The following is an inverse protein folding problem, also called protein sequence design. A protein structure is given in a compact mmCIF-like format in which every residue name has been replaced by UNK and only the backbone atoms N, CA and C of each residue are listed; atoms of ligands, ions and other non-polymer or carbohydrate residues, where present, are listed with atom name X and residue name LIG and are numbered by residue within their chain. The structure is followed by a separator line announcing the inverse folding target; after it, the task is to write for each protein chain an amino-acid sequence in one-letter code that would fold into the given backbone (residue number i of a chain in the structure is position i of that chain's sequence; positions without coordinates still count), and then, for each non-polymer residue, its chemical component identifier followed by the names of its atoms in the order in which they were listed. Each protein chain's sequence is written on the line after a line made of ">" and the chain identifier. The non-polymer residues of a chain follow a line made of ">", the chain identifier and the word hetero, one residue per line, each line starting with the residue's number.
data_IF_873635972705
#
_entry.id   IF_873635972705
#
_cell.length_a   1.000
_cell.length_b   1.000
_cell.length_c   1.000
_cell.angle_alpha   90.00
_cell.angle_beta   90.00
_cell.angle_gamma   90.00
#
_symmetry.space_group_name_H-M   'P 1'
#
loop_
_entity.id
_entity.type
_entity.pdbx_description
1 polymer ?
#
# COMPACT_ATOMS: atom_id res chain seq x y z
N UNK A 1 26.15 14.46 -3.21
CA UNK A 1 25.01 12.94 -4.07
C UNK A 1 23.60 13.42 -3.29
N UNK A 2 22.45 13.36 -4.11
CA UNK A 2 21.56 13.06 -3.37
C UNK A 2 20.94 11.99 -2.61
N UNK A 3 20.86 12.01 -1.19
CA UNK A 3 19.91 11.07 -0.04
C UNK A 3 18.64 10.84 -0.80
N UNK A 4 18.41 9.34 -0.90
CA UNK A 4 16.80 9.10 -1.41
C UNK A 4 16.23 8.45 -0.42
N UNK A 5 14.79 8.86 -0.44
CA UNK A 5 14.17 8.29 0.68
C UNK A 5 13.19 7.31 0.39
N UNK A 6 12.55 6.67 0.81
CA UNK A 6 11.50 6.01 0.52
C UNK A 6 10.32 6.42 1.60
N UNK A 7 9.09 6.93 1.08
CA UNK A 7 7.40 7.61 1.61
C UNK A 7 6.96 5.82 1.47
N UNK A 8 6.61 5.49 2.63
CA UNK A 8 6.04 3.98 2.77
C UNK A 8 4.59 5.02 3.59
N UNK A 9 3.46 5.02 2.73
CA UNK A 9 2.49 5.42 2.64
C UNK A 9 1.18 4.82 3.75
N UNK A 10 0.43 5.38 4.54
CA UNK A 10 -0.54 4.80 5.84
C UNK A 10 -1.54 3.88 5.06
N UNK A 11 -1.68 3.55 3.56
CA UNK A 11 -2.33 2.55 3.07
C UNK A 11 -1.51 1.71 2.66
N UNK A 12 -0.10 1.24 2.69
CA UNK A 12 0.29 0.44 2.19
C UNK A 12 0.43 -1.14 3.19
N UNK A 13 -0.40 -1.64 1.85
CA UNK A 13 -0.11 -3.39 3.09
C UNK A 13 1.39 -3.84 3.90
N UNK A 14 2.28 -3.14 3.26
CA UNK A 14 3.43 -3.68 3.97
C UNK A 14 3.96 -3.05 5.37
N UNK A 15 2.95 -1.89 5.78
CA UNK A 15 2.67 -1.81 7.24
C UNK A 15 1.31 -2.58 8.02
N UNK A 16 1.89 -2.91 9.22
CA UNK A 16 1.14 -4.22 9.85
C UNK A 16 0.62 -3.28 10.90
N UNK A 17 -1.10 -3.31 11.00
CA UNK A 17 -1.48 -3.17 11.88
C UNK A 17 -1.75 -3.89 12.70
N UNK A 18 -2.30 -3.78 14.15
CA UNK A 18 -2.58 -4.60 15.44
C UNK A 18 -3.04 -3.36 16.13
N UNK A 19 -5.05 -4.03 16.59
CA UNK A 19 -5.44 -5.40 16.23
C UNK A 19 -5.95 -5.79 14.94
N UNK A 20 -5.68 -4.72 14.26
CA UNK A 20 -6.23 -4.68 12.77
C UNK A 20 -5.87 -3.85 11.83
N UNK A 21 -5.74 -3.47 10.62
CA UNK A 21 -5.69 -2.32 9.70
C UNK A 21 -6.71 -1.17 9.35
N UNK A 22 -8.22 -2.37 8.89
CA UNK A 22 -9.36 -1.81 9.13
C UNK A 22 -10.40 -2.04 9.70
N UNK A 23 -10.66 -1.36 10.94
CA UNK A 23 -12.02 -1.83 11.85
C UNK A 23 -12.80 -0.55 12.21
N UNK A 24 -14.16 -1.23 12.67
CA UNK A 24 -15.10 -0.60 12.48
C UNK A 24 -15.18 0.47 14.25
N UNK A 25 -14.59 -0.36 15.17
CA UNK A 25 -14.80 0.10 16.64
C UNK A 25 -13.59 0.07 17.53
N UNK A 26 -12.66 -0.59 17.59
CA UNK A 26 -11.37 -0.74 18.18
C UNK A 26 -10.14 -0.36 17.22
N UNK A 27 -8.60 -0.82 17.82
CA UNK A 27 -7.87 -0.58 16.73
C UNK A 27 -7.64 0.48 15.66
N UNK A 28 -6.89 0.33 14.57
CA UNK A 28 -6.80 1.21 13.67
C UNK A 28 -7.96 1.62 12.22
N UNK A 29 -8.60 2.86 11.95
CA UNK A 29 -9.22 2.42 10.93
C UNK A 29 -8.66 4.16 9.95
N UNK A 30 -8.83 3.35 8.62
CA UNK A 30 -8.46 4.89 7.97
C UNK A 30 -9.60 6.07 7.62
N UNK A 31 -8.90 6.92 7.36
CA UNK A 31 -9.74 8.56 7.00
C UNK A 31 -8.86 8.88 6.00
N UNK A 32 -9.88 9.49 5.10
CA UNK A 32 -9.41 10.69 4.44
C UNK A 32 -9.82 12.05 4.06
N UNK A 33 -9.24 13.01 3.77
CA UNK A 33 -9.61 14.55 3.98
C UNK A 33 -11.19 14.57 3.75
N UNK A 34 -10.95 13.90 2.06
CA UNK A 34 -12.05 14.12 1.15
C UNK A 34 -13.47 13.04 1.40
N UNK A 35 -13.03 11.89 1.50
CA UNK A 35 -14.14 10.88 2.25
C UNK A 35 -14.46 10.41 3.47
N UNK A 36 -13.72 11.12 4.03
CA UNK A 36 -13.60 10.81 5.76
C UNK A 36 -13.19 8.93 6.33
N UNK A 37 -14.06 8.77 7.28
CA UNK A 37 -14.26 7.23 7.08
C UNK A 37 -14.99 6.53 6.15
N UNK A 38 -14.66 5.31 6.18
CA UNK A 38 -15.82 4.82 5.18
C UNK A 38 -17.05 4.21 5.76
N UNK A 39 -18.12 4.79 5.63
CA UNK A 39 -19.58 4.76 5.90
C UNK A 39 -20.13 3.05 5.87
N UNK A 40 -19.25 2.02 5.69
CA UNK A 40 -19.62 0.86 5.27
C UNK A 40 -20.11 0.68 3.55
N UNK A 41 -19.09 1.16 2.57
CA UNK A 41 -19.32 1.16 1.75
C UNK A 41 -18.91 0.05 1.06
N UNK A 42 -19.75 -0.94 0.48
CA UNK A 42 -19.37 -2.27 -0.10
C UNK A 42 -19.11 -1.60 -1.23
N UNK A 43 -18.12 -1.29 -1.73
CA UNK A 43 -17.60 -0.57 -3.46
C UNK A 43 -16.72 -0.87 -3.56
N UNK A 44 -15.98 -0.60 -5.41
CA UNK A 44 -15.25 -0.15 -5.90
C UNK A 44 -14.81 1.19 -6.04
N UNK A 45 -15.35 2.20 -4.72
CA UNK A 45 -15.01 3.44 -4.78
C UNK A 45 -13.93 3.70 -4.24
N UNK A 46 -13.01 4.98 -5.15
CA UNK A 46 -12.12 5.43 -4.53
C UNK A 46 -12.12 6.78 -3.16
N UNK A 47 -11.37 6.12 -2.58
CA UNK A 47 -11.18 7.58 -1.86
C UNK A 47 -10.37 8.98 -2.01
N UNK A 48 -11.01 9.41 -1.77
CA UNK A 48 -10.51 11.24 -2.28
C UNK A 48 -9.85 12.18 -0.87
N UNK A 49 -8.88 12.54 -1.37
CA UNK A 49 -8.19 13.95 -0.46
C UNK A 49 -6.57 12.80 0.30
N UNK A 50 -6.20 13.30 1.30
CA UNK A 50 -4.96 12.67 2.04
C UNK A 50 -5.61 11.44 2.96
N UNK A 51 -4.78 10.71 2.75
CA UNK A 51 -5.17 9.03 3.68
C UNK A 51 -4.35 9.65 4.97
N UNK A 52 -5.00 9.30 6.00
CA UNK A 52 -4.91 8.89 7.84
C UNK A 52 -5.00 7.60 8.14
N UNK A 53 -4.38 6.88 8.92
CA UNK A 53 -4.29 6.08 9.76
C UNK A 53 -4.64 5.86 11.06
N UNK A 54 -5.77 6.12 11.83
CA UNK A 54 -5.95 6.61 13.36
C UNK A 54 -6.49 5.58 14.32
N UNK A 55 -6.33 5.89 15.44
CA UNK A 55 -6.19 4.83 16.66
C UNK A 55 -7.05 5.78 17.78
N UNK A 56 -8.53 5.71 18.26
CA UNK A 56 -8.40 6.34 19.62
C UNK A 56 -8.62 5.06 20.55
N UNK A 57 -7.53 4.35 20.41
CA UNK A 57 -7.69 2.44 21.23
C UNK A 57 -6.11 2.26 21.58
N UNK A 58 -5.91 0.96 22.10
CA UNK A 58 -4.88 0.35 22.55
C UNK A 58 -4.66 -0.15 20.89
N UNK A 59 -3.63 0.17 19.85
CA UNK A 59 -2.95 -0.59 18.47
C UNK A 59 -1.90 -0.06 18.39
N UNK A 60 -0.85 -1.17 17.52
CA UNK A 60 0.04 -0.56 16.89
C UNK A 60 -0.29 -0.74 15.09
N UNK A 61 1.09 0.25 14.98
CA UNK A 61 1.59 -0.12 13.84
C UNK A 61 2.76 -0.30 13.57
N UNK A 62 3.50 -1.43 12.64
CA UNK A 62 4.84 -1.68 12.43
C UNK A 62 5.18 -2.08 11.23
N UNK A 63 7.11 -1.53 10.68
CA UNK A 63 7.51 -2.01 9.18
C UNK A 63 8.77 -2.56 9.98
N UNK A 64 8.87 -3.28 8.83
CA UNK A 64 10.19 -4.40 8.62
C UNK A 64 11.20 -3.09 7.53
N UNK A 65 12.15 -2.85 8.09
CA UNK A 65 12.78 -2.25 6.77
C UNK A 65 14.62 -2.47 6.82
N UNK A 66 14.92 -2.11 6.09
CA UNK A 66 16.69 -1.75 5.43
C UNK A 66 16.41 -0.38 5.41
N UNK A 67 17.66 0.51 5.76
CA UNK A 67 18.26 1.91 5.72
C UNK A 67 19.34 1.94 6.63
N UNK A 68 19.22 3.76 6.54
CA UNK A 68 19.81 4.77 7.72
C UNK A 68 19.25 4.83 8.81
N UNK A 69 17.80 5.21 8.70
CA UNK A 69 17.19 5.46 9.23
C UNK A 69 15.46 5.61 9.54
N UNK A 70 14.73 6.25 9.77
CA UNK A 70 13.80 5.76 9.57
C UNK A 70 12.53 7.59 10.97
N UNK A 71 11.83 7.61 9.83
CA UNK A 71 10.70 8.58 10.19
C UNK A 71 9.30 8.32 10.42
N UNK A 72 8.46 8.63 11.32
CA UNK A 72 7.60 7.82 11.48
C UNK A 72 6.54 9.47 11.89
N UNK A 73 5.93 9.80 10.27
CA UNK A 73 5.02 11.19 10.25
C UNK A 73 3.71 10.86 10.69
N UNK A 74 3.18 11.94 11.29
CA UNK A 74 1.64 11.63 11.87
C UNK A 74 1.48 12.87 13.15
N UNK A 75 0.09 12.19 14.06
CA UNK A 75 -0.09 13.37 14.92
C UNK A 75 -0.22 12.69 16.08
N UNK A 76 -0.47 13.18 17.63
CA UNK A 76 -1.03 12.47 18.41
C UNK A 76 -1.14 13.52 19.90
N UNK A 77 -2.41 12.88 20.40
CA UNK A 77 -2.50 13.70 21.74
C UNK A 77 -3.28 12.41 22.43
N UNK A 78 -2.69 11.54 22.07
CA UNK A 78 -2.92 9.97 23.17
C UNK A 78 -1.56 10.06 23.49
N UNK A 79 -0.78 9.34 24.69
CA UNK A 79 0.21 8.58 24.71
C UNK A 79 0.30 7.38 23.43
N UNK A 80 1.93 7.62 23.47
CA UNK A 80 2.34 6.90 22.57
C UNK A 80 3.87 5.85 22.94
N UNK A 81 4.14 5.00 22.26
CA UNK A 81 5.47 4.57 22.58
C UNK A 81 5.91 4.21 20.92
N UNK A 82 7.52 4.17 21.05
CA UNK A 82 7.97 3.79 19.76
C UNK A 82 8.91 2.99 20.41
N UNK A 83 9.28 1.62 19.78
CA UNK A 83 10.67 0.78 19.91
C UNK A 83 11.18 0.44 18.23
N UNK A 84 12.66 0.19 18.42
CA UNK A 84 12.98 0.08 16.94
C UNK A 84 13.56 -1.15 17.77
N UNK A 85 13.87 -2.09 16.99
CA UNK A 85 14.69 -3.36 17.03
C UNK A 85 13.90 -3.74 18.63
N UNK A 86 15.44 -4.32 19.18
CA UNK A 86 15.18 -4.87 19.99
C UNK A 86 15.77 -3.80 21.75
N UNK A 87 15.43 -2.34 21.23
CA UNK A 87 15.86 -1.39 22.53
C UNK A 87 14.29 -1.60 23.29
N UNK A 88 14.47 -0.61 24.29
CA UNK A 88 13.50 -0.31 25.07
C UNK A 88 12.17 0.66 24.71
N UNK A 89 11.08 0.52 24.27
CA UNK A 89 10.70 1.30 24.35
C UNK A 89 10.35 2.73 24.39
N UNK A 90 11.07 3.72 24.15
CA UNK A 90 10.67 5.19 24.39
C UNK A 90 9.60 5.86 24.12
N UNK A 91 9.07 6.22 25.18
CA UNK A 91 7.74 7.50 25.44
C UNK A 91 7.74 8.63 24.11
N UNK A 92 6.78 8.50 23.44
CA UNK A 92 6.83 9.84 22.56
C UNK A 92 6.33 10.97 23.17
N UNK A 93 6.46 12.25 23.02
CA UNK A 93 6.61 13.46 22.70
C UNK A 93 5.68 14.13 21.31
N UNK A 94 4.59 14.08 21.17
CA UNK A 94 4.39 14.65 19.94
C UNK A 94 4.55 16.05 19.78
N UNK A 95 5.77 16.58 19.16
CA UNK A 95 6.59 17.71 19.03
C UNK A 95 5.67 18.75 18.07
N UNK A 96 4.68 18.61 17.72
CA UNK A 96 3.60 19.49 17.09
C UNK A 96 3.97 19.70 15.64
N UNK A 97 4.41 19.70 14.90
CA UNK A 97 5.11 19.71 13.80
C UNK A 97 5.10 18.15 12.60
N UNK A 98 3.91 17.54 12.80
CA UNK A 98 3.67 15.91 12.49
C UNK A 98 4.65 15.43 12.06
N UNK A 99 5.89 14.92 13.19
CA UNK A 99 6.61 13.88 13.00
C UNK A 99 6.49 13.10 14.34
N UNK A 100 6.50 12.59 14.79
CA UNK A 100 6.04 11.65 15.79
C UNK A 100 7.10 10.72 16.50
N UNK A 101 8.61 10.55 15.24
CA UNK A 101 9.76 9.48 15.53
C UNK A 101 10.60 9.87 14.41
N UNK A 102 11.82 10.19 14.86
CA UNK A 102 12.94 10.20 14.12
C UNK A 102 14.43 9.53 14.90
N UNK A 103 14.60 8.49 13.60
CA UNK A 103 16.36 7.81 14.08
C UNK A 103 17.23 8.07 13.02
N UNK A 104 17.93 8.20 12.96
CA UNK A 104 19.42 8.26 11.98
C UNK A 104 20.52 6.96 12.21
N UNK A 105 21.10 6.87 12.03
CA UNK A 105 22.59 6.29 11.81
C UNK A 105 22.55 5.06 12.50
N UNK A 106 21.61 4.63 11.77
CA UNK A 106 21.19 3.13 11.57
C UNK A 106 22.60 1.89 10.38
N UNK A 107 22.30 1.07 10.45
CA UNK A 107 23.41 0.36 9.94
C UNK A 107 22.21 -0.21 8.47
N UNK A 108 22.53 0.50 7.70
CA UNK A 108 21.82 -0.34 6.01
C UNK A 108 22.12 -1.72 5.85
N UNK A 109 23.12 -1.87 6.07
CA UNK A 109 23.24 -3.87 6.13
C UNK A 109 22.55 -4.19 7.05
N UNK A 110 21.76 -4.48 7.63
CA UNK A 110 20.36 -5.06 8.65
C UNK A 110 19.41 -4.47 8.36
N UNK A 111 18.36 -5.73 8.50
CA UNK A 111 17.40 -5.55 8.81
C UNK A 111 16.91 -4.85 10.65
N UNK A 112 15.92 -3.96 10.16
CA UNK A 112 15.02 -3.34 11.30
C UNK A 112 14.20 -3.46 11.64
N UNK A 113 13.41 -3.19 12.53
CA UNK A 113 11.81 -3.15 12.44
C UNK A 113 11.65 -2.23 14.07
N UNK A 114 10.77 -1.40 13.33
CA UNK A 114 9.93 -0.14 14.38
C UNK A 114 8.79 -0.78 14.24
N UNK A 115 8.02 0.16 15.53
CA UNK A 115 6.59 -0.18 16.06
C UNK A 115 6.46 0.40 16.86
N UNK A 116 5.05 1.32 16.60
CA UNK A 116 4.54 2.52 17.03
C UNK A 116 3.75 1.95 17.77
N UNK A 117 3.51 1.79 19.27
CA UNK A 117 2.00 1.70 20.42
C UNK A 117 1.50 2.77 20.50
N UNK A 118 0.08 2.94 20.36
CA UNK A 118 -1.00 4.03 20.39
C UNK A 118 -1.10 3.50 22.11
N UNK A 119 -1.09 4.46 22.71
CA UNK A 119 -2.15 4.17 24.39
C UNK A 119 -3.49 5.38 24.69
N UNK A 120 -4.05 5.07 23.47
CA UNK A 120 -4.92 5.82 24.09
C UNK A 120 -6.28 5.27 24.84
N UNK A 121 -7.06 5.91 25.45
CA UNK A 121 -7.76 5.55 26.67
C UNK A 121 -9.45 5.74 26.10
N UNK A 122 -9.63 5.84 25.12
CA UNK A 122 -10.63 6.07 24.29
C UNK A 122 -10.75 7.71 24.43
N UNK A 123 -12.16 7.94 23.60
CA UNK A 123 -12.79 9.29 23.49
C UNK A 123 -12.17 10.35 22.61
N UNK A 124 -11.63 11.24 23.18
CA UNK A 124 -10.60 12.27 21.93
C UNK A 124 -9.19 12.17 22.03
N UNK A 125 -8.61 11.23 22.27
CA UNK A 125 -7.41 10.71 22.79
C UNK A 125 -7.10 10.21 21.29
N UNK A 126 -6.16 10.79 20.36
CA UNK A 126 -5.67 9.96 19.05
C UNK A 126 -4.41 9.71 18.67
N UNK A 127 -3.84 8.43 17.94
CA UNK A 127 -2.74 8.74 17.14
C UNK A 127 -3.20 8.76 16.18
N UNK A 128 -2.61 8.85 15.01
CA UNK A 128 -3.06 9.64 13.53
C UNK A 128 -1.93 9.05 12.98
N UNK A 129 -1.01 8.54 11.64
CA UNK A 129 0.00 8.05 10.86
C UNK A 129 -0.55 8.84 9.41
N UNK A 130 0.39 9.63 8.96
CA UNK A 130 0.14 9.45 7.60
C UNK A 130 0.87 8.77 6.96
N UNK A 131 2.75 8.45 6.99
CA UNK A 131 3.24 7.79 6.42
C UNK A 131 4.74 7.69 6.92
N UNK A 132 5.38 6.53 6.81
CA UNK A 132 7.03 5.66 7.20
C UNK A 132 7.57 6.15 6.05
N UNK A 133 8.91 7.09 6.29
CA UNK A 133 9.80 7.38 5.38
C UNK A 133 11.09 6.40 6.12
N UNK A 134 11.35 5.72 5.01
CA UNK A 134 12.51 4.88 5.80
C UNK A 134 14.30 5.95 4.72
N UNK A 135 15.15 6.74 5.71
CA UNK A 135 16.40 6.80 5.38
C UNK A 135 16.90 6.25 4.72
N UNK A 136 17.90 6.16 3.51
CA UNK A 136 18.72 5.74 3.09
C UNK A 136 19.93 6.77 2.91
N UNK A 137 21.15 5.39 2.44
CA UNK A 137 22.39 6.29 2.04
C UNK A 137 22.69 6.90 0.91
N UNK A 138 23.33 8.46 0.70
CA UNK A 138 23.29 8.97 -0.38
C UNK A 138 23.76 8.41 -1.65
N UNK A 139 23.21 8.10 -2.59
CA UNK A 139 24.01 7.30 -3.34
C UNK A 139 23.49 7.81 -5.22
N UNK A 140 24.72 8.07 -6.16
CA UNK A 140 24.10 8.81 -7.19
C UNK A 140 23.56 7.73 -8.29
N UNK A 141 23.19 8.24 -9.17
CA UNK A 141 22.66 7.01 -10.61
C UNK A 141 21.39 6.27 -9.86
N UNK A 142 20.88 6.11 -9.00
CA UNK A 142 19.94 4.73 -8.53
C UNK A 142 18.97 5.20 -9.84
N UNK A 143 18.34 4.59 -10.07
CA UNK A 143 17.06 4.65 -10.85
C UNK A 143 16.07 3.53 -10.71
N UNK A 144 14.65 3.93 -10.70
CA UNK A 144 13.69 2.78 -10.67
C UNK A 144 13.63 2.24 -11.94
N UNK A 145 13.50 0.93 -12.38
CA UNK A 145 13.38 -0.11 -13.34
C UNK A 145 11.23 -0.18 -13.12
N UNK A 146 10.98 0.27 -14.15
CA UNK A 146 9.45 -0.35 -13.93
C UNK A 146 9.21 -1.32 -14.86
N UNK A 147 8.62 -2.59 -13.97
CA UNK A 147 8.06 -3.73 -15.10
C UNK A 147 6.74 -3.44 -15.23
N UNK A 148 5.96 -2.90 -16.05
CA UNK A 148 4.44 -3.04 -15.83
C UNK A 148 3.51 -4.41 -16.50
N UNK A 149 2.53 -4.88 -15.52
CA UNK A 149 1.57 -5.74 -15.63
C UNK A 149 1.62 -6.44 -17.25
N UNK A 150 1.67 -5.36 -17.66
CA UNK A 150 1.45 -6.05 -19.40
C UNK A 150 2.94 -6.30 -20.10
N UNK A 151 3.80 -6.32 -19.17
CA UNK A 151 5.47 -6.88 -19.66
C UNK A 151 5.67 -7.94 -19.75
N UNK A 152 4.88 -8.97 -20.64
CA UNK A 152 4.34 -10.68 -20.47
C UNK A 152 6.09 -11.13 -21.03
N UNK A 153 6.89 -10.44 -21.61
CA UNK A 153 7.98 -10.77 -21.98
C UNK A 153 9.16 -10.92 -20.31
N UNK A 154 8.87 -10.18 -19.41
CA UNK A 154 10.02 -9.57 -18.66
C UNK A 154 9.49 -10.57 -17.24
N UNK A 155 7.47 -10.53 -17.29
CA UNK A 155 6.77 -11.60 -16.52
C UNK A 155 6.19 -12.82 -16.68
N UNK A 156 6.54 -13.64 -16.23
CA UNK A 156 6.38 -14.92 -16.56
C UNK A 156 5.15 -15.52 -15.84
N UNK A 157 3.69 -15.25 -16.29
CA UNK A 157 2.28 -15.79 -15.63
C UNK A 157 2.43 -16.99 -15.53
N UNK A 158 1.78 -17.49 -14.42
CA UNK A 158 1.10 -19.15 -14.14
C UNK A 158 -0.31 -18.87 -14.10
N UNK A 159 -0.55 -19.53 -13.91
CA UNK A 159 -2.01 -20.60 -13.76
C UNK A 159 -3.59 -19.10 -14.32
N UNK A 160 -4.26 -18.73 -13.98
CA UNK A 160 -5.38 -17.73 -14.53
C UNK A 160 -5.29 -16.71 -14.31
N UNK A 161 -4.85 -15.47 -14.64
CA UNK A 161 -4.77 -14.30 -14.97
C UNK A 161 -5.23 -13.63 -15.97
N UNK A 162 -6.18 -12.37 -15.40
CA UNK A 162 -7.10 -11.72 -16.09
C UNK A 162 -7.04 -10.14 -16.48
N UNK A 163 -6.78 -9.72 -17.38
CA UNK A 163 -6.52 -8.19 -17.41
C UNK A 163 -7.53 -7.75 -17.36
N UNK A 164 -8.29 -6.41 -16.83
CA UNK A 164 -9.10 -6.44 -15.87
C UNK A 164 -8.74 -4.46 -16.26
N UNK A 165 -9.80 -3.65 -15.64
CA UNK A 165 -9.26 -1.97 -15.53
C UNK A 165 -10.95 -1.27 -14.63
N UNK A 166 -10.29 -0.90 -13.87
CA UNK A 166 -10.99 -0.11 -12.80
C UNK A 166 -10.67 1.62 -12.89
N UNK A 167 -11.94 2.78 -12.86
CA UNK A 167 -11.77 4.05 -12.86
C UNK A 167 -11.29 3.99 -11.22
N UNK A 168 -10.39 4.46 -10.99
CA UNK A 168 -9.38 4.76 -9.86
C UNK A 168 -8.45 3.73 -9.39
N UNK A 169 -8.10 3.25 -10.73
CA UNK A 169 -6.52 2.41 -10.67
C UNK A 169 -5.77 2.76 -12.15
N UNK A 170 -4.43 3.48 -11.83
CA UNK A 170 -4.10 3.46 -10.84
C UNK A 170 -4.22 4.66 -9.11
N UNK A 171 -4.86 5.45 -9.68
CA UNK A 171 -5.33 6.71 -8.71
C UNK A 171 -6.74 7.06 -9.27
N UNK A 172 -7.54 7.61 -8.17
CA UNK A 172 -8.41 8.35 -8.82
C UNK A 172 -9.17 8.86 -9.32
N UNK A 173 -8.29 9.22 -10.59
CA UNK A 173 -8.93 10.04 -11.93
C UNK A 173 -8.53 9.26 -12.84
N UNK A 174 -8.01 7.81 -12.90
CA UNK A 174 -7.61 7.37 -13.97
C UNK A 174 -8.18 6.08 -13.90
N UNK A 175 -8.06 5.42 -15.39
CA UNK A 175 -8.86 4.01 -15.44
C UNK A 175 -7.89 3.33 -16.07
N UNK A 176 -6.68 2.84 -15.75
CA UNK A 176 -5.66 1.79 -16.50
C UNK A 176 -5.76 0.64 -16.34
N UNK A 177 -5.21 -0.46 -17.37
CA UNK A 177 -5.32 -1.94 -17.34
C UNK A 177 -3.87 -2.68 -16.14
N UNK A 178 -4.81 -3.51 -15.31
CA UNK A 178 -4.11 -4.23 -14.49
C UNK A 178 -4.31 -5.65 -14.58
N UNK A 179 -3.39 -6.49 -14.24
CA UNK A 179 -3.51 -7.82 -14.13
C UNK A 179 -4.17 -8.20 -12.56
N UNK A 180 -5.29 -9.38 -12.76
CA UNK A 180 -5.76 -10.26 -11.53
C UNK A 180 -5.70 -11.50 -10.99
N UNK A 181 -5.40 -12.36 -10.59
CA UNK A 181 -5.38 -13.21 -9.87
C UNK A 181 -6.97 -13.65 -8.96
N UNK A 182 -7.63 -14.92 -9.02
CA UNK A 182 -8.48 -15.59 -7.65
C UNK A 182 -8.23 -16.62 -7.78
N UNK A 183 -7.01 -17.29 -7.93
CA UNK A 183 -6.88 -18.96 -7.48
C UNK A 183 -5.63 -18.78 -6.92
N UNK A 184 -5.05 -19.81 -5.43
CA UNK A 184 -3.84 -19.77 -5.57
C UNK A 184 -2.93 -20.08 -6.11
N UNK A 185 -3.47 -21.20 -7.22
CA UNK A 185 -2.46 -21.61 -7.81
C UNK A 185 -1.97 -20.83 -8.89
N UNK A 186 -2.35 -19.27 -8.83
CA UNK A 186 -1.85 -18.21 -10.04
C UNK A 186 -0.28 -18.08 -9.51
N UNK A 187 0.03 -17.37 -10.36
CA UNK A 187 1.40 -16.47 -9.81
C UNK A 187 2.29 -16.07 -11.15
N UNK A 188 3.11 -14.70 -10.19
CA UNK A 188 3.49 -14.20 -11.61
C UNK A 188 5.30 -13.88 -10.89
N UNK A 189 6.09 -14.15 -11.65
CA UNK A 189 7.20 -14.10 -11.61
C UNK A 189 8.21 -13.74 -12.32
N UNK A 190 9.06 -12.42 -11.48
CA UNK A 190 9.80 -12.10 -12.19
C UNK A 190 11.87 -12.24 -11.94
N UNK A 191 12.87 -12.42 -13.10
CA UNK A 191 14.29 -12.87 -12.47
C UNK A 191 14.65 -11.00 -12.90
N UNK A 192 15.68 -10.78 -11.79
CA UNK A 192 16.30 -9.55 -12.23
C UNK A 192 17.90 -9.79 -11.41
N UNK A 193 18.68 -9.09 -11.80
CA UNK A 193 20.17 -8.34 -11.02
C UNK A 193 20.49 -7.36 -11.08
N UNK A 194 21.33 -6.58 -10.25
CA UNK A 194 21.83 -5.27 -10.18
C UNK A 194 20.63 -4.05 -9.32
N UNK A 195 20.14 -5.02 -8.61
CA UNK A 195 18.83 -4.39 -8.10
C UNK A 195 19.38 -3.99 -6.38
N UNK A 196 19.41 -3.17 -5.59
CA UNK A 196 19.29 -3.06 -4.29
C UNK A 196 17.92 -3.08 -3.80
N UNK A 197 16.81 -2.15 -4.57
CA UNK A 197 15.64 -3.09 -3.68
C UNK A 197 14.79 -3.10 -4.91
N UNK A 198 13.62 -4.03 -3.86
CA UNK A 198 12.15 -4.36 -5.12
C UNK A 198 11.04 -3.70 -4.35
N UNK A 199 10.39 -3.60 -5.14
CA UNK A 199 9.29 -3.18 -4.63
C UNK A 199 7.74 -3.29 -5.58
N UNK A 200 6.85 -4.16 -5.14
CA UNK A 200 5.73 -4.39 -5.75
C UNK A 200 4.52 -3.74 -6.01
N UNK A 201 3.66 -3.16 -6.51
CA UNK A 201 2.68 -2.07 -6.66
C UNK A 201 1.00 -2.46 -7.20
N UNK A 202 0.52 -2.42 -6.75
CA UNK A 202 -1.40 -3.32 -6.91
C UNK A 202 -2.35 -2.87 -6.15
N UNK A 203 -3.76 -2.78 -6.66
CA UNK A 203 -4.71 -2.35 -6.38
C UNK A 203 -4.85 -3.42 -4.82
N UNK A 204 -5.96 -2.52 -4.16
CA UNK A 204 -6.37 -2.99 -2.96
C UNK A 204 -7.87 -2.53 -2.91
N UNK A 205 -8.80 -3.53 -2.67
CA UNK A 205 -9.94 -3.59 -2.04
C UNK A 205 -10.61 -4.60 -1.24
N UNK A 206 -12.03 -3.70 -0.69
CA UNK A 206 -12.07 -5.32 0.66
C UNK A 206 -12.52 -6.66 -0.24
N UNK A 207 -12.54 -6.79 -1.53
CA UNK A 207 -12.61 -8.28 -2.31
C UNK A 207 -11.16 -9.25 -2.03
N UNK A 208 -10.36 -7.92 -2.10
CA UNK A 208 -8.71 -8.49 -1.78
C UNK A 208 -8.69 -9.51 -0.15
N UNK A 209 -7.90 -10.23 -0.59
CA UNK A 209 -7.63 -10.80 1.29
C UNK A 209 -5.90 -11.46 1.24
N UNK A 210 -5.67 -12.02 1.35
CA UNK A 210 -4.53 -12.38 1.29
C UNK A 210 -3.28 -12.82 0.44
N UNK A 211 -1.85 -12.69 0.25
CA UNK A 211 -1.37 -12.82 -1.04
C UNK A 211 -0.03 -13.30 -0.20
N UNK A 212 0.53 -14.02 -1.17
CA UNK A 212 2.33 -14.35 -0.89
C UNK A 212 2.96 -14.03 -2.31
N UNK A 213 4.24 -13.20 -1.23
CA UNK A 213 5.44 -12.91 -2.06
C UNK A 213 6.48 -13.59 -1.54
N UNK A 214 7.13 -14.16 -2.78
CA UNK A 214 8.47 -14.87 -2.22
C UNK A 214 9.39 -14.30 -3.28
N UNK A 215 10.82 -13.90 -1.95
CA UNK A 215 12.05 -13.59 -2.95
C UNK A 215 13.29 -14.61 -2.57
N UNK A 216 13.94 -15.60 -3.89
CA UNK A 216 14.53 -16.48 -3.49
C UNK A 216 13.94 -17.56 -2.93
N UNK A 217 12.25 -17.35 -2.76
CA UNK A 217 12.25 -18.68 -2.29
C UNK A 217 12.37 -18.17 -0.10
N UNK A 218 12.12 -17.26 0.24
CA UNK A 218 11.73 -16.86 1.44
C UNK A 218 10.72 -16.05 1.11
N UNK A 219 9.46 -16.61 1.80
CA UNK A 219 7.93 -16.25 1.65
C UNK A 219 7.22 -15.12 2.52
N UNK A 220 6.68 -14.21 2.44
CA UNK A 220 6.09 -13.10 3.25
C UNK A 220 4.27 -13.44 2.88
N UNK A 221 3.82 -13.71 3.78
CA UNK A 221 1.79 -13.72 3.47
C UNK A 221 1.98 -12.22 4.03
N UNK A 222 0.93 -11.18 3.50
CA UNK A 222 0.28 -10.20 4.24
C UNK A 222 -0.79 -10.05 3.24
N UNK A 223 -2.08 -9.40 3.69
CA UNK A 223 -3.33 -8.82 3.85
C UNK A 223 -3.75 -7.96 2.70
N UNK A 224 -4.08 -7.82 1.65
CA UNK A 224 -4.37 -6.71 0.67
C UNK A 224 -6.00 -6.29 0.74
N UNK A 225 -6.42 -6.27 1.98
CA UNK A 225 -7.99 -5.94 2.61
C UNK A 225 -7.77 -4.80 2.60
N UNK A 226 -8.62 -3.79 2.32
CA UNK A 226 -8.90 -2.43 2.40
C UNK A 226 -10.30 -2.02 2.54
N UNK A 227 -11.01 -1.34 3.11
CA UNK A 227 -12.56 -0.79 2.98
C UNK A 227 -13.01 0.44 1.30
N UNK A 228 -11.40 0.54 0.86
CA UNK A 228 -11.30 1.47 -0.08
C UNK A 228 -10.60 1.14 -1.30
N UNK A 229 -10.92 1.65 -2.44
CA UNK A 229 -10.37 1.02 -3.26
C UNK A 229 -8.95 2.13 -3.76
N UNK A 230 -8.02 1.46 -3.10
CA UNK A 230 -6.29 1.70 -3.29
C UNK A 230 -6.25 1.89 -4.93
N UNK A 231 -5.84 2.57 -5.63
CA UNK A 231 -5.48 2.30 -7.01
C UNK A 231 -4.31 1.78 -7.15
N UNK A 232 -3.09 2.17 -6.41
CA UNK A 232 -1.66 1.52 -6.54
C UNK A 232 -1.17 1.56 -5.32
N UNK A 233 -1.05 0.88 -4.57
CA UNK A 233 -0.63 0.76 -3.24
C UNK A 233 0.23 0.11 -3.46
N UNK A 234 1.37 0.46 -2.07
CA UNK A 234 2.49 -0.44 -1.98
C UNK A 234 2.37 -1.90 -1.55
N UNK A 235 2.33 -3.00 -1.89
CA UNK A 235 2.54 -4.26 -1.24
C UNK A 235 3.47 -4.85 -0.70
N UNK A 236 4.55 -4.86 -1.43
CA UNK A 236 5.68 -5.62 -0.80
C UNK A 236 7.02 -4.46 -1.33
N UNK A 237 7.77 -4.01 0.00
CA UNK A 237 8.98 -3.33 -0.22
C UNK A 237 10.49 -4.50 0.36
N UNK A 238 11.12 -4.60 -0.79
CA UNK A 238 12.50 -5.35 0.10
C UNK A 238 13.82 -4.42 -0.43
N UNK A 239 14.37 -3.79 0.82
CA UNK A 239 15.42 -2.94 0.51
C UNK A 239 16.98 -4.01 0.50
N UNK A 240 18.47 -3.34 1.17
CA UNK A 240 19.52 -3.97 1.10
C UNK A 240 20.01 -5.54 -0.09
N UNK A 241 19.04 -5.42 -1.04
CA UNK A 241 19.72 -6.41 -2.16
C UNK A 241 21.14 -5.95 -2.22
N UNK A 242 22.01 -7.13 -2.25
CA UNK A 242 23.32 -6.91 -3.00
C UNK A 242 23.02 -6.96 -4.71
N UNK A 243 23.81 -6.27 -5.53
CA UNK A 243 23.71 -5.78 -6.88
C UNK A 243 24.18 -6.98 -7.59
N UNK A 244 25.02 -8.27 -6.87
CA UNK A 244 26.21 -8.71 -7.58
C UNK A 244 24.65 -10.11 -7.72
N UNK A 245 23.93 -10.38 -6.90
CA UNK A 245 22.88 -11.14 -7.07
C UNK A 245 22.00 -11.41 -7.75
N UNK A 246 21.82 -12.94 -8.45
CA UNK A 246 20.60 -12.47 -9.18
C UNK A 246 19.21 -13.09 -7.64
N UNK A 247 17.99 -12.20 -8.43
CA UNK A 247 16.68 -12.47 -7.65
C UNK A 247 15.94 -13.07 -8.21
N UNK A 248 15.09 -14.16 -8.22
CA UNK A 248 13.72 -14.21 -8.19
C UNK A 248 12.50 -13.56 -7.26
N UNK A 249 12.11 -12.94 -7.54
CA UNK A 249 10.30 -12.65 -7.15
C UNK A 249 9.16 -13.21 -7.36
N UNK A 250 8.54 -13.63 -6.92
CA UNK A 250 7.05 -14.40 -7.24
C UNK A 250 6.23 -14.03 -6.38
N UNK A 251 4.75 -13.80 -6.83
CA UNK A 251 3.48 -13.28 -6.67
C UNK A 251 2.06 -13.75 -6.88
N UNK A 252 0.83 -13.81 -5.74
CA UNK A 252 0.06 -14.62 -6.15
C UNK A 252 -0.93 -14.50 -4.94
N UNK A 253 -2.01 -14.87 -5.33
CA UNK A 253 -2.91 -14.79 -4.30
C UNK A 253 -2.79 -15.91 -2.99
N UNK A 254 -3.17 -15.86 -2.22
CA UNK A 254 -3.33 -16.67 -0.85
C UNK A 254 -4.44 -17.49 -0.67
N UNK A 255 -5.35 -18.54 -0.68
CA UNK A 255 -5.81 -19.72 -0.50
C UNK A 255 -7.04 -18.53 -1.92
N UNK A 256 -8.46 -18.54 -1.23
CA UNK A 256 -9.44 -17.92 -2.16
C UNK A 256 -9.41 -16.32 -2.07
N UNK A 257 -8.61 -16.17 -2.39
CA UNK A 257 -8.03 -14.14 -2.42
C UNK A 257 -7.93 -13.96 -4.08
N UNK A 258 -8.52 -12.65 -4.13
CA UNK A 258 -8.12 -11.80 -5.19
C UNK A 258 -6.86 -10.78 -4.93
N UNK A 259 -5.78 -11.10 -5.68
CA UNK A 259 -4.57 -10.15 -6.00
C UNK A 259 -4.49 -9.27 -7.24
N UNK A 260 -4.27 -8.53 -7.34
CA UNK A 260 -4.13 -7.43 -8.30
C UNK A 260 -2.70 -6.97 -8.15
N UNK A 261 -1.69 -6.88 -9.52
CA UNK A 261 -0.21 -6.43 -10.25
C UNK A 261 -0.56 -5.39 -11.43
N UNK A 262 -0.27 -4.21 -10.70
CA UNK A 262 0.17 -3.02 -11.84
C UNK A 262 1.33 -3.27 -12.28
N UNK A 263 2.26 -3.11 -10.92
CA UNK A 263 3.74 -3.28 -11.44
C UNK A 263 4.76 -3.90 -10.43
N UNK A 264 6.24 -4.03 -10.83
CA UNK A 264 7.34 -4.34 -9.86
C UNK A 264 8.18 -3.01 -10.63
N UNK A 265 8.73 -2.85 -9.68
CA UNK A 265 9.71 -1.54 -9.66
C UNK A 265 11.07 -2.42 -9.08
N UNK A 266 12.47 -2.14 -9.42
CA UNK A 266 13.46 -2.44 -8.86
C UNK A 266 14.47 -1.20 -8.83
N UNK A 267 15.23 -0.58 -7.88
CA UNK A 267 16.03 0.12 -7.67
C UNK A 267 17.50 -0.21 -8.00
N UNK A 268 18.29 0.16 -8.94
CA UNK A 268 19.64 0.13 -8.89
C UNK A 268 19.94 1.13 -10.35
N UNK A 269 21.27 1.20 -9.93
CA UNK A 269 22.08 1.73 -11.19
C UNK A 269 22.20 1.24 -12.55
N UNK A 270 22.11 -0.04 -12.63
CA UNK A 270 22.51 -1.24 -13.99
C UNK A 270 21.80 -2.17 -13.75
N UNK A 271 20.27 -2.34 -13.42
CA UNK A 271 19.10 -3.07 -13.02
C UNK A 271 19.25 -3.96 -14.49
N UNK A 272 19.36 -5.15 -14.14
CA UNK A 272 19.09 -5.89 -15.48
C UNK A 272 17.95 -7.28 -15.18
N UNK A 273 16.39 -7.05 -15.63
CA UNK A 273 15.10 -8.09 -16.07
C UNK A 273 15.99 -8.86 -16.61
N UNK A 274 15.39 -9.81 -16.68
CA UNK A 274 15.85 -11.65 -17.22
C UNK A 274 14.99 -11.74 -17.50
N UNK A 275 14.74 -11.99 -18.88
CA UNK A 275 13.02 -12.36 -19.94
C UNK A 275 13.16 -13.93 -19.30
N UNK A 276 12.00 -14.35 -18.80
CA UNK A 276 11.38 -15.41 -19.34
C UNK A 276 11.57 -15.88 -20.71
N UNK A 277 12.50 -16.24 -20.88
CA UNK A 277 12.39 -17.24 -22.02
C UNK A 277 11.19 -18.60 -21.95
N UNK A 278 10.05 -18.07 -22.22
CA UNK A 278 9.26 -19.03 -21.72
C UNK A 278 9.32 -20.34 -23.35
N UNK A 279 10.50 -21.80 -23.47
CA UNK A 279 11.29 -22.68 -23.83
C UNK A 279 9.68 -23.24 -24.43
N UNK A 280 9.16 -22.49 -25.66
CA UNK A 280 8.19 -22.95 -26.28
C UNK A 280 8.68 -23.90 -26.41
N UNK A 281 7.94 -25.65 -25.33
CA UNK A 281 7.99 -27.11 -25.47
C UNK A 281 7.08 -26.95 -26.80
N UNK A 282 7.41 -26.80 -28.06
CA UNK A 282 6.47 -27.62 -28.94
C UNK A 282 6.14 -28.62 -28.72
N UNK A 283 4.94 -28.75 -28.17
CA UNK A 283 4.29 -29.87 -28.10
C UNK A 283 4.09 -31.07 -29.25
N UNK A 284 4.73 -31.65 -30.05
CA UNK A 284 4.92 -32.20 -30.45
C UNK A 284 3.72 -33.14 -30.32
N UNK A 285 2.32 -33.06 -30.85
CA UNK A 285 1.30 -33.78 -30.89
C UNK A 285 1.39 -35.02 -31.45
N UNK A 286 1.80 -36.10 -31.12
CA UNK A 286 1.82 -37.59 -31.39
C UNK A 286 0.47 -38.15 -31.92
N UNK A 287 0.01 -37.38 -32.45
CA UNK A 287 -1.51 -38.25 -33.23
C UNK A 287 -1.69 -39.51 -33.30
N UNK A 288 -1.85 -40.15 -31.98
CA UNK A 288 -1.88 -41.85 -31.74
C UNK A 288 -3.20 -41.98 -32.82
N UNK A 289 -3.27 -42.55 -33.86
CA UNK A 289 -5.04 -43.09 -34.39
C UNK A 289 -5.09 -44.23 -33.65
N UNK A 290 -6.33 -44.53 -33.08
CA UNK A 290 -6.59 -45.30 -32.59
C UNK A 290 -8.15 -45.67 -33.39
N UNK A 291 -8.03 -46.65 -33.58
CA UNK A 291 -9.41 -47.20 -34.93
C UNK A 291 -10.45 -47.84 -33.90
N UNK A 292 -11.47 -47.11 -34.39
CA UNK A 292 -13.06 -48.17 -34.40
C UNK A 292 -13.28 -49.19 -33.52
N UNK A 293 -14.23 -49.28 -33.23
CA UNK A 293 -15.34 -50.30 -32.95
C UNK A 293 -17.18 -49.27 -32.50
N UNK A 294 -17.79 -49.94 -33.84
CA UNK A 294 -19.05 -49.63 -33.94
C UNK A 294 -19.68 -50.46 -32.75
N UNK A 295 -21.34 -50.30 -32.17
CA UNK A 295 -22.29 -51.10 -32.38
C UNK A 295 -23.82 -50.48 -32.06
N UNK A 296 -24.46 -50.55 -32.85
CA UNK A 296 -26.58 -50.03 -33.36
C UNK A 296 -27.06 -50.33 -32.31
N UNK A 297 -27.79 -48.73 -32.20
CA UNK A 297 -29.55 -49.24 -32.28
C UNK A 297 -29.94 -49.33 -30.44
N UNK A 298 -30.63 -48.22 -30.77
CA UNK A 298 -32.19 -48.25 -30.12
C UNK A 298 -33.12 -47.00 -30.45
N UNK A 299 -34.16 -47.20 -30.90
CA UNK A 299 -35.27 -46.28 -31.79
C UNK A 299 -36.12 -46.10 -30.76
N UNK A 300 -36.86 -44.86 -30.36
CA UNK A 300 -37.82 -44.83 -30.17
C UNK A 300 -38.57 -43.31 -29.79
N UNK A 301 -39.26 -42.35 -29.48
CA UNK A 301 -40.49 -42.12 -30.42
C UNK A 301 -40.97 -40.77 -30.54
N UNK A 302 -41.95 -40.46 -31.80
CA UNK A 302 -42.01 -39.62 -31.71
C UNK A 302 -42.56 -38.32 -30.22
N UNK A 303 -42.73 -37.32 -30.32
CA UNK A 303 -43.65 -36.00 -30.23
C UNK A 303 -44.27 -34.89 -30.79
N UNK A 304 -44.74 -33.71 -31.81
CA UNK A 304 -45.60 -32.93 -31.82
C UNK A 304 -44.96 -31.85 -31.38
N UNK A 305 -44.88 -30.12 -31.70
CA UNK A 305 -44.76 -29.42 -31.65
C UNK A 305 -46.31 -28.81 -31.05
N UNK A 306 -45.77 -28.13 -29.61
CA UNK A 306 -47.39 -26.94 -29.23
C UNK A 306 -46.96 -25.84 -29.92
N UNK A 307 -47.57 -24.94 -30.19
CA UNK A 307 -47.93 -23.71 -30.22
C UNK A 307 -48.56 -22.67 -29.06
N UNK A 308 -47.87 -22.32 -28.32
CA UNK A 308 -48.32 -21.32 -26.97
C UNK A 308 -48.41 -20.35 -27.58
N UNK A 309 -49.61 -19.27 -27.31
CA UNK A 309 -50.37 -18.54 -27.27
C UNK A 309 -50.00 -17.22 -26.38
N UNK A 310 -49.12 -16.18 -26.99
CA UNK A 310 -49.45 -15.16 -25.67
C UNK A 310 -49.81 -13.91 -25.88
N UNK A 311 -51.06 -13.37 -25.16
CA UNK A 311 -51.83 -12.80 -25.19
C UNK A 311 -51.74 -12.01 -24.33
N UNK A 312 -51.29 -10.56 -24.38
CA UNK A 312 -51.79 -9.63 -23.06
C UNK A 312 -51.04 -9.74 -21.26
N UNK A 313 -50.36 -8.65 -20.68
CA UNK A 313 -51.12 -7.30 -20.27
C UNK A 313 -50.49 -5.98 -20.95
N UNK A 314 -50.94 -5.23 -21.58
CA UNK A 314 -51.05 -3.57 -21.35
C UNK A 314 -50.82 -2.51 -20.63
N UNK A 315 -51.77 -3.50 -19.70
CA UNK A 315 -51.89 -2.58 -18.27
C UNK A 315 -50.98 -2.38 -17.24
N UNK A 316 -50.05 -2.91 -17.26
CA UNK A 316 -49.50 -2.87 -15.91
C UNK A 316 -47.55 -2.02 -16.58
N UNK A 317 -47.55 -1.83 -17.33
CA UNK A 317 -46.45 -0.55 -18.24
C UNK A 317 -47.11 1.05 -17.37
N UNK A 318 -47.66 1.02 -17.54
CA UNK A 318 -48.70 2.32 -16.87
C UNK A 318 -47.74 3.21 -15.45
N UNK A 319 -48.61 1.87 -14.82
CA UNK A 319 -48.31 2.44 -13.01
C UNK A 319 -46.32 2.21 -12.89
N UNK A 320 -45.72 1.58 -13.67
CA UNK A 320 -44.25 1.36 -13.12
C UNK A 320 -43.88 2.24 -14.16
N UNK A 321 -44.22 3.13 -15.30
CA UNK A 321 -43.62 4.66 -15.66
C UNK A 321 -43.77 5.36 -14.58
N UNK A 322 -45.14 5.86 -14.37
CA UNK A 322 -45.57 6.51 -13.14
C UNK A 322 -44.76 6.60 -11.85
N UNK A 323 -44.71 5.70 -11.93
CA UNK A 323 -43.24 5.16 -9.92
C UNK A 323 -42.28 5.51 -11.00
N UNK A 324 -41.81 4.68 -11.85
CA UNK A 324 -40.17 5.61 -12.49
C UNK A 324 -39.85 7.11 -12.34
N UNK A 325 -41.03 7.63 -12.84
CA UNK A 325 -41.42 9.42 -13.22
C UNK A 325 -41.24 10.12 -11.80
N UNK A 326 -41.86 9.78 -10.88
CA UNK A 326 -42.14 10.07 -9.40
C UNK A 326 -40.93 9.94 -8.76
N UNK A 327 -40.16 8.70 -9.02
CA UNK A 327 -38.52 8.93 -8.04
C UNK A 327 -37.90 9.84 -8.89
N UNK A 328 -37.87 9.73 -10.27
CA UNK A 328 -36.68 10.51 -11.03
C UNK A 328 -37.04 12.47 -10.81
N UNK A 329 -38.24 12.70 -10.59
CA UNK A 329 -38.50 14.12 -10.11
C UNK A 329 -38.33 14.19 -8.43
N UNK A 330 -38.35 13.28 -7.37
CA UNK A 330 -38.19 13.26 -6.49
C UNK A 330 -36.48 13.28 -5.83
N UNK A 331 -35.93 12.38 -7.25
CA UNK A 331 -34.25 12.64 -6.57
C UNK A 331 -33.59 14.14 -7.50
N UNK A 332 -34.65 14.46 -8.08
CA UNK A 332 -34.38 16.12 -9.07
C UNK A 332 -34.57 16.89 -8.14
N UNK A 333 -35.20 17.39 -7.10
CA UNK A 333 -35.88 18.24 -6.39
C UNK A 333 -34.88 18.19 -4.98
N UNK A 334 -33.93 16.90 -5.05
CA UNK A 334 -33.23 17.19 -3.91
C UNK A 334 -31.84 17.33 -3.70
N UNK A 335 -31.57 17.95 -5.11
CA UNK A 335 -29.97 17.91 -5.76
C UNK A 335 -29.83 19.62 -5.26
N UNK A 336 -30.24 20.20 -4.94
CA UNK A 336 -30.63 21.37 -5.48
C UNK A 336 -29.45 22.85 -4.28
N UNK A 337 -29.82 22.12 -2.86
CA UNK A 337 -28.95 22.64 -1.62
C UNK A 337 -27.69 21.93 -1.62
N UNK A 338 -26.62 22.14 -2.50
CA UNK A 338 -25.10 22.30 -2.37
C UNK A 338 -24.84 23.59 -1.75
N UNK A 339 -24.25 23.94 -0.76
CA UNK A 339 -23.11 24.96 -0.85
C UNK A 339 -22.39 25.35 -1.46
N UNK A 340 -22.03 26.32 -1.88
CA UNK A 340 -20.50 26.58 -2.97
C UNK A 340 -19.40 27.06 -1.81
N UNK A 341 -18.66 25.26 -2.08
CA UNK A 341 -17.67 25.36 -1.11
C UNK A 341 -16.37 26.24 -2.26
N UNK A 342 -15.42 27.20 -2.32
CA UNK A 342 -14.57 27.89 -2.69
C UNK A 342 -13.54 26.87 -2.40
N UNK A 343 -12.81 26.52 -3.60
CA UNK A 343 -12.05 25.48 -3.84
C UNK A 343 -10.78 26.10 -3.42
N UNK A 344 -9.61 25.83 -2.66
CA UNK A 344 -8.29 26.24 -2.69
C UNK A 344 -7.49 24.79 -3.23
N UNK A 345 -6.82 25.89 -4.06
CA UNK A 345 -6.27 25.16 -5.27
C UNK A 345 -4.70 24.17 -4.61
N UNK A 346 -5.39 23.04 -3.91
CA UNK A 346 -3.82 22.57 -3.18
C UNK A 346 -3.40 22.03 -4.20
N UNK A 347 -1.73 22.15 -4.20
CA UNK A 347 -0.72 20.81 -4.85
C UNK A 347 -1.06 19.83 -5.09
N UNK A 348 -0.78 19.20 -5.68
CA UNK A 348 -0.42 17.41 -6.24
C UNK A 348 0.85 17.10 -5.68
N UNK A 349 1.05 16.34 -4.82
CA UNK A 349 2.06 16.11 -3.58
C UNK A 349 2.17 14.81 -5.19
N UNK A 350 3.32 14.81 -5.69
CA UNK A 350 3.77 13.42 -6.09
C UNK A 350 4.50 12.33 -5.25
N UNK A 351 4.78 11.47 -5.46
CA UNK A 351 4.98 10.19 -4.02
C UNK A 351 6.67 10.07 -4.21
N UNK A 352 7.19 11.02 -5.00
CA UNK A 352 8.93 10.84 -5.72
C UNK A 352 8.78 12.81 -5.55
N UNK A 353 9.51 13.43 -4.40
CA UNK A 353 10.20 14.36 -4.60
C UNK A 353 11.86 14.21 -4.82
N UNK A 354 11.89 14.35 -6.42
CA UNK A 354 13.34 14.48 -6.87
C UNK A 354 14.33 15.47 -5.44
N UNK A 355 15.33 15.35 -4.98
CA UNK A 355 15.12 16.91 -3.57
C UNK A 355 15.75 18.17 -5.10
N UNK A 356 14.82 19.23 -4.45
CA UNK A 356 15.09 20.46 -5.84
C UNK A 356 16.39 21.02 -4.64
N UNK A 357 17.30 21.79 -5.09
CA UNK A 357 18.70 21.96 -4.44
C UNK A 357 18.04 23.49 -3.92
N UNK A 358 17.68 23.33 -2.73
CA UNK A 358 16.98 24.71 -1.98
C UNK A 358 17.49 23.77 0.12
N UNK A 359 18.78 23.01 -0.08
CA UNK A 359 19.83 23.28 1.17
C UNK A 359 20.38 24.48 1.62
N UNK A 360 19.42 25.74 1.96
CA UNK A 360 19.61 26.16 3.16
C UNK A 360 20.34 25.98 4.42
N UNK A 361 21.62 25.90 4.43
CA UNK A 361 22.55 25.70 5.46
C UNK A 361 21.44 26.62 6.62
N UNK A 362 20.72 25.94 7.76
CA UNK A 362 20.57 26.45 8.85
C UNK A 362 22.13 26.04 9.75
N UNK A 363 22.60 27.29 9.70
CA UNK A 363 23.79 27.47 10.48
C UNK A 363 23.35 27.43 11.85
N UNK A 364 23.34 26.55 12.67
CA UNK A 364 23.34 27.03 14.34
C UNK A 364 23.77 28.05 14.88
N UNK A 365 23.17 29.01 15.44
CA UNK A 365 24.02 30.07 16.33
C UNK A 365 24.36 29.86 17.09
N UNK A 366 25.88 29.08 17.93
CA UNK A 366 26.37 28.64 19.02
C UNK A 366 25.63 30.26 19.34
N UNK A 367 25.51 29.54 20.76
CA UNK A 367 24.66 31.06 22.20
C UNK A 367 26.27 31.44 22.54
N UNK A 368 27.06 32.04 22.80
CA UNK A 368 27.91 32.08 23.06
C UNK A 368 27.75 32.66 24.15
N UNK A 369 28.14 31.82 25.94
CA UNK A 369 27.78 32.28 26.87
C UNK A 369 28.54 33.40 27.64
N UNK A 370 28.09 34.13 28.48
CA UNK A 370 28.51 35.44 28.78
C UNK A 370 29.59 35.25 29.81
N UNK A 371 30.57 36.02 29.81
CA UNK A 371 31.63 35.77 30.69
C UNK A 371 30.94 35.71 32.07
N UNK A 372 31.33 34.38 32.89
CA UNK A 372 31.20 34.85 34.48
C UNK A 372 32.29 35.72 35.25
N UNK A 373 31.84 36.54 35.92
CA UNK A 373 32.04 37.58 37.33
C UNK A 373 32.75 36.68 38.00
N UNK A 374 34.25 36.81 38.00
CA UNK A 374 35.01 36.29 39.15
C UNK A 374 34.24 36.29 40.51
N UNK A 375 33.92 35.77 41.27
CA UNK A 375 34.09 36.08 42.58
C UNK A 375 35.00 35.24 43.43
N UNK A 376 36.06 36.44 43.81
CA UNK A 376 37.51 36.04 44.86
C UNK A 376 36.60 35.47 45.82
N UNK A 377 36.31 34.43 46.29
CA UNK A 377 36.63 34.13 48.15
C UNK A 377 38.06 33.63 48.55
N UNK A 378 38.11 34.90 49.19
CA UNK A 378 39.28 34.75 50.16
C UNK A 378 39.00 33.69 51.17
N UNK A 379 40.29 32.92 51.27
CA UNK A 379 40.34 31.97 52.32
C UNK A 379 41.38 32.34 53.06
N UNK A 380 40.66 32.55 54.19
CA UNK A 380 41.33 32.85 55.69
C UNK A 380 41.65 31.71 56.43
N UNK A 381 42.72 31.11 56.26
CA UNK A 381 43.78 30.58 57.37
C UNK A 381 43.64 30.44 58.52
N UNK A 382 43.04 30.07 59.54
CA UNK A 382 43.38 30.42 61.14
C UNK A 382 44.12 28.93 61.89
N UNK A 383 45.67 29.25 61.87
CA UNK A 383 46.50 28.72 62.30
C UNK A 383 45.99 28.59 64.28
N UNK A 384 45.76 28.11 64.80
CA UNK A 384 45.64 27.44 65.93
C UNK A 384 46.90 26.93 66.39
N UNK A 385 47.81 27.60 67.35
CA UNK A 385 48.60 27.33 68.20
C UNK A 385 48.18 26.30 69.13
N UNK A 386 48.30 24.88 69.48
CA UNK A 386 48.66 24.47 71.16
C UNK A 386 49.53 23.03 70.79
#
# INVERSE_FOLDING_TARGET
>A
MAAWNLSIDDTSQWLTYEPYYDGAQEGWTQWYTGSRYEPGVSGLEAASGDSRHLSNGTGSVSLTFYGTGVQIQGSANASYTVQLDSSDATPGEAPGDGLLFNREDLRADVEHNVSLSCNSKGGTHLCIIDNIVILHDEYDGLNWTVVDNSDAFLLDYAGNWIVDSWRGVPNATMQATFTRADLPSSSVSMKFTGGRAVAIYGSTTHEHKRYTVSLNGQQDTRNAYSGWLLGNSLKYYRGGLSENEEYTITVGPADNARFCLNSIRVLGDSVYVISSSRTSDTIHASTQASSITSSTAQEGTSTSPRIEVIVGPIFGGLATILVVAGLLLYCRTRVRDTPKFVSQEGLVVEPFLQPGSSAQSFRSKQVIPPPSSGEQTMSVQLTMIY
#
